data_IF_018267359635
#
_entry.id   IF_018267359635
#
_cell.length_a   1.000
_cell.length_b   1.000
_cell.length_c   1.000
_cell.angle_alpha   90.00
_cell.angle_beta   90.00
_cell.angle_gamma   90.00
#
_symmetry.space_group_name_H-M   'P 1'
#
loop_
_entity.id
_entity.type
_entity.pdbx_description
1 polymer ?
#
# COMPACT_ATOMS: atom_id res chain seq x y z
N UNK A 1 7.41 6.42 7.44
CA UNK A 1 7.56 7.42 6.72
C UNK A 1 8.39 7.39 5.50
N UNK A 2 7.46 6.78 4.70
CA UNK A 2 8.02 6.62 2.85
C UNK A 2 7.11 7.39 1.88
N UNK A 3 7.94 7.78 1.00
CA UNK A 3 7.50 9.06 0.09
C UNK A 3 7.12 7.72 -1.23
N UNK A 4 5.87 8.31 -1.94
CA UNK A 4 6.14 7.59 -3.22
C UNK A 4 4.87 8.16 -4.07
N UNK A 5 4.94 7.97 -5.53
CA UNK A 5 4.40 8.72 -6.53
C UNK A 5 2.92 8.12 -6.91
N UNK A 6 1.95 8.57 -6.93
CA UNK A 6 0.50 8.79 -7.11
C UNK A 6 0.03 9.05 -8.62
N UNK A 7 -0.31 8.45 -9.40
CA UNK A 7 -1.02 8.90 -10.57
C UNK A 7 -2.45 8.64 -10.55
N UNK A 8 -3.06 10.27 -10.68
CA UNK A 8 -4.27 10.15 -10.74
C UNK A 8 -4.95 10.92 -11.94
N UNK A 9 -6.23 9.72 -12.73
CA UNK A 9 -6.25 9.63 -13.79
C UNK A 9 -7.82 10.41 -13.64
N UNK A 10 -7.88 11.36 -14.49
CA UNK A 10 -9.56 12.18 -14.55
C UNK A 10 -10.27 12.38 -15.66
N UNK A 11 -11.46 12.86 -15.97
CA UNK A 11 -11.69 12.92 -17.55
C UNK A 11 -11.27 14.02 -17.58
N UNK A 12 -10.88 14.09 -19.48
CA UNK A 12 -10.23 15.32 -20.06
C UNK A 12 -10.81 16.69 -20.36
N UNK A 13 -11.99 16.51 -19.86
CA UNK A 13 -12.86 17.62 -19.70
C UNK A 13 -13.20 17.93 -18.48
N UNK A 14 -12.62 17.67 -17.37
CA UNK A 14 -12.84 18.22 -16.19
C UNK A 14 -11.90 19.56 -15.86
N UNK A 15 -12.66 21.04 -16.23
CA UNK A 15 -12.26 21.95 -15.66
C UNK A 15 -11.38 22.39 -14.62
N UNK A 16 -11.52 21.93 -13.52
CA UNK A 16 -11.14 22.34 -12.22
C UNK A 16 -10.08 20.73 -11.68
N UNK A 17 -8.93 21.06 -12.16
CA UNK A 17 -8.37 19.77 -11.65
C UNK A 17 -8.24 19.27 -10.44
N UNK A 18 -7.33 20.77 -9.75
CA UNK A 18 -6.84 20.28 -8.55
C UNK A 18 -8.34 20.03 -7.36
N UNK A 19 -9.45 20.75 -7.81
CA UNK A 19 -10.91 20.18 -6.99
C UNK A 19 -10.89 18.77 -7.06
N UNK A 20 -10.83 18.01 -8.04
CA UNK A 20 -11.00 16.42 -8.53
C UNK A 20 -10.08 15.85 -8.08
N UNK A 21 -8.78 16.32 -8.05
CA UNK A 21 -7.92 15.76 -7.08
C UNK A 21 -7.92 14.77 -6.13
N UNK A 22 -8.23 16.44 -5.24
CA UNK A 22 -8.75 16.49 -3.88
C UNK A 22 -10.06 15.67 -3.75
N UNK A 23 -10.91 15.78 -4.76
CA UNK A 23 -12.14 14.96 -4.31
C UNK A 23 -12.03 13.26 -4.85
N UNK A 24 -11.20 12.63 -5.29
CA UNK A 24 -10.23 11.58 -5.86
C UNK A 24 -9.39 11.09 -4.60
N UNK A 25 -8.97 11.81 -4.56
CA UNK A 25 -7.48 11.14 -3.13
C UNK A 25 -8.28 11.04 -1.46
N UNK A 26 -9.63 12.11 -1.48
CA UNK A 26 -9.93 12.67 -0.22
C UNK A 26 -10.37 10.94 0.56
N UNK A 27 -10.65 10.24 -0.11
CA UNK A 27 -11.14 8.63 0.89
C UNK A 27 -9.74 8.14 1.22
N UNK A 28 -8.62 7.88 1.16
CA UNK A 28 -7.73 7.70 1.32
C UNK A 28 -6.80 8.74 2.10
N UNK A 29 -7.24 9.82 2.90
CA UNK A 29 -6.51 10.46 3.61
C UNK A 29 -6.67 9.85 4.96
N UNK A 30 -5.45 9.47 5.53
CA UNK A 30 -4.94 9.24 6.53
C UNK A 30 -5.22 9.30 8.22
N UNK A 31 -5.68 10.80 8.03
CA UNK A 31 -6.34 11.39 9.23
C UNK A 31 -7.89 12.05 9.03
N UNK A 32 -8.19 11.22 7.76
CA UNK A 32 -9.77 11.48 7.75
C UNK A 32 -10.86 10.49 8.87
N UNK A 33 -11.66 11.18 9.84
CA UNK A 33 -12.07 10.87 11.04
C UNK A 33 -13.39 9.65 10.48
N UNK A 34 -13.11 8.88 10.79
CA UNK A 34 -14.14 7.79 10.39
C UNK A 34 -15.01 7.28 11.70
N UNK A 35 -16.10 6.49 11.88
CA UNK A 35 -16.80 5.87 13.15
C UNK A 35 -15.65 4.51 13.42
N UNK A 36 -15.60 4.58 14.84
CA UNK A 36 -14.89 3.44 15.61
C UNK A 36 -15.81 2.17 14.64
N UNK A 37 -14.55 1.50 14.57
CA UNK A 37 -14.70 0.02 13.87
C UNK A 37 -14.16 -1.32 14.41
N UNK A 38 -14.52 -1.93 14.35
CA UNK A 38 -14.06 -3.32 15.43
C UNK A 38 -12.94 -3.98 14.14
N UNK A 39 -12.25 -4.46 14.08
CA UNK A 39 -11.01 -5.27 13.18
C UNK A 39 -10.75 -6.61 14.20
N UNK A 40 -11.13 -7.14 13.85
CA UNK A 40 -10.41 -9.00 14.35
C UNK A 40 -9.16 -9.61 13.63
N UNK A 41 -8.82 -10.08 14.35
CA UNK A 41 -7.33 -10.99 14.16
C UNK A 41 -8.08 -12.06 12.98
N UNK A 42 -7.35 -12.34 11.87
CA UNK A 42 -7.21 -12.33 10.45
C UNK A 42 -6.77 -14.07 10.80
N UNK A 43 -7.72 -15.22 11.28
CA UNK A 43 -7.49 -16.58 11.36
C UNK A 43 -6.48 -17.09 9.93
N UNK A 44 -6.43 -16.58 9.16
CA UNK A 44 -5.44 -17.13 7.66
C UNK A 44 -3.62 -16.68 8.28
N UNK A 45 -3.82 -15.28 8.44
CA UNK A 45 -2.63 -14.37 8.98
C UNK A 45 -2.11 -15.18 9.99
N UNK A 46 -2.63 -15.22 11.15
CA UNK A 46 -2.34 -16.25 12.64
C UNK A 46 -2.33 -17.68 11.79
N UNK A 47 -2.52 -18.45 11.20
CA UNK A 47 -2.00 -19.73 10.53
C UNK A 47 -0.66 -19.25 9.88
N UNK A 48 -0.55 -18.89 8.87
CA UNK A 48 0.27 -18.00 8.29
C UNK A 48 1.77 -17.65 9.01
N UNK A 49 1.57 -17.27 10.05
CA UNK A 49 2.56 -16.97 10.97
C UNK A 49 3.17 -18.14 12.36
N UNK A 50 2.15 -18.80 12.55
CA UNK A 50 2.24 -20.03 12.95
C UNK A 50 3.15 -20.96 12.22
N UNK A 51 2.74 -20.82 10.86
CA UNK A 51 3.25 -21.89 9.96
C UNK A 51 4.66 -21.67 9.65
N UNK A 52 5.13 -20.04 9.23
CA UNK A 52 6.27 -19.62 9.46
C UNK A 52 7.52 -20.00 10.70
N UNK A 53 6.51 -19.73 11.86
CA UNK A 53 7.65 -19.88 12.92
C UNK A 53 7.62 -21.11 13.08
N UNK A 54 7.05 -22.16 12.96
CA UNK A 54 7.13 -23.91 12.74
C UNK A 54 8.70 -23.91 11.92
N UNK A 55 8.93 -22.90 10.81
CA UNK A 55 10.44 -23.12 9.99
C UNK A 55 11.16 -22.52 10.29
N UNK A 56 11.29 -21.69 11.44
CA UNK A 56 12.37 -20.82 12.15
C UNK A 56 13.62 -21.97 13.01
N UNK A 57 14.50 -21.80 13.08
CA UNK A 57 15.76 -22.37 13.76
C UNK A 57 15.13 -22.37 15.19
N UNK A 58 15.31 -23.17 16.16
CA UNK A 58 14.72 -23.40 17.37
C UNK A 58 15.49 -22.18 18.63
N UNK A 59 16.62 -21.38 18.00
CA UNK A 59 17.05 -20.29 18.89
C UNK A 59 16.88 -19.00 18.83
N UNK A 60 16.15 -19.35 17.59
CA UNK A 60 15.75 -17.65 16.74
C UNK A 60 13.85 -17.63 17.95
N UNK A 61 13.74 -18.77 17.43
CA UNK A 61 11.99 -18.73 18.15
C UNK A 61 12.10 -18.86 19.62
N UNK A 62 13.34 -19.18 20.71
CA UNK A 62 13.21 -19.26 21.80
C UNK A 62 13.71 -17.34 22.45
N UNK A 63 14.75 -16.77 21.21
CA UNK A 63 15.06 -15.49 21.19
C UNK A 63 13.73 -14.69 21.56
N UNK A 64 13.46 -15.00 20.30
CA UNK A 64 11.59 -14.40 19.95
C UNK A 64 11.16 -14.05 21.12
N UNK A 65 10.39 -15.66 21.88
CA UNK A 65 9.75 -15.96 22.82
C UNK A 65 10.22 -15.28 24.20
N UNK A 66 11.12 -15.29 24.23
CA UNK A 66 12.47 -14.56 25.81
C UNK A 66 12.01 -12.61 25.35
N UNK A 67 12.00 -12.47 24.34
CA UNK A 67 11.76 -11.14 24.44
C UNK A 67 10.59 -10.51 24.27
N UNK A 68 9.24 -11.34 24.43
CA UNK A 68 7.90 -11.02 24.24
C UNK A 68 7.28 -11.65 25.64
N UNK A 69 8.40 -12.50 26.63
CA UNK A 69 7.91 -13.04 27.60
C UNK A 69 7.10 -14.33 27.49
N UNK A 70 6.95 -14.88 26.38
CA UNK A 70 5.89 -15.71 25.68
C UNK A 70 6.74 -17.15 26.02
N UNK A 71 6.28 -18.30 26.46
CA UNK A 71 6.63 -19.82 26.17
C UNK A 71 7.30 -19.73 24.88
N UNK A 72 8.32 -20.59 24.84
CA UNK A 72 8.96 -21.70 23.15
C UNK A 72 8.04 -22.06 22.95
N UNK A 73 7.25 -22.96 23.56
CA UNK A 73 6.25 -23.96 22.84
C UNK A 73 4.70 -23.91 22.55
N UNK A 74 4.56 -22.41 22.73
CA UNK A 74 3.13 -21.15 22.54
C UNK A 74 3.12 -21.02 20.90
N UNK A 75 3.80 -21.24 20.10
CA UNK A 75 3.91 -20.39 18.98
C UNK A 75 2.56 -19.93 18.27
N UNK A 76 1.39 -20.42 19.40
CA UNK A 76 -0.09 -19.49 18.46
C UNK A 76 0.28 -18.09 19.24
N UNK A 77 0.33 -18.07 20.45
CA UNK A 77 0.98 -16.88 21.18
C UNK A 77 1.83 -15.58 20.81
N UNK A 78 3.00 -16.58 20.44
CA UNK A 78 4.32 -16.34 19.60
C UNK A 78 3.67 -15.53 18.15
N UNK A 79 3.17 -16.18 17.60
CA UNK A 79 2.06 -15.49 16.48
C UNK A 79 1.26 -14.22 16.68
N UNK A 80 0.86 -14.27 17.59
CA UNK A 80 -0.33 -13.08 17.74
C UNK A 80 0.66 -12.10 18.28
N UNK A 81 1.81 -12.23 19.26
CA UNK A 81 2.63 -10.90 19.77
C UNK A 81 3.36 -10.48 18.09
N UNK A 82 3.76 -11.63 17.06
CA UNK A 82 4.37 -11.09 16.17
C UNK A 82 3.46 -10.22 14.84
N UNK A 83 2.14 -10.64 15.25
CA UNK A 83 0.71 -9.78 14.86
C UNK A 83 0.58 -8.46 15.37
N UNK A 84 1.12 -8.09 16.20
CA UNK A 84 0.84 -6.93 17.21
C UNK A 84 -0.24 -7.32 18.06
N UNK A 85 -0.76 -8.42 18.35
CA UNK A 85 -2.05 -8.43 18.78
C UNK A 85 -2.25 -9.03 20.49
N UNK A 86 -1.72 -7.78 20.67
CA UNK A 86 -1.83 -7.92 22.28
C UNK A 86 -2.56 -8.79 23.20
N UNK A 87 -2.71 -8.83 24.59
CA UNK A 87 -4.02 -8.85 25.28
C UNK A 87 -4.13 -7.70 26.01
N UNK A 88 -2.92 -6.75 25.79
CA UNK A 88 -3.78 -5.19 26.16
C UNK A 88 -3.81 -4.11 25.59
N UNK A 89 -4.19 -4.63 23.80
CA UNK A 89 -4.61 -3.93 22.49
C UNK A 89 -5.73 -4.52 22.45
N UNK A 90 -6.54 -5.41 22.78
CA UNK A 90 -7.87 -6.21 22.52
C UNK A 90 -8.84 -5.37 23.61
N UNK A 91 -9.97 -4.94 22.88
CA UNK A 91 -10.98 -4.17 23.27
C UNK A 91 -12.27 -5.36 23.81
N UNK A 92 -12.09 -6.25 23.16
CA UNK A 92 -13.24 -7.17 23.60
C UNK A 92 -12.85 -8.81 22.79
N UNK A 93 -14.13 -9.39 23.00
CA UNK A 93 -14.24 -10.34 22.52
C UNK A 93 -15.74 -10.77 22.62
N UNK A 94 -16.18 -11.37 21.33
CA UNK A 94 -17.53 -11.52 20.63
C UNK A 94 -18.04 -12.95 19.53
N UNK A 95 -18.73 -13.19 19.16
CA UNK A 95 -19.13 -14.22 17.91
C UNK A 95 -17.97 -14.47 17.56
N UNK A 96 -17.42 -13.37 16.61
CA UNK A 96 -16.36 -13.03 15.77
C UNK A 96 -14.91 -13.15 15.98
N UNK A 97 -14.54 -13.54 17.67
CA UNK A 97 -13.43 -13.71 18.06
C UNK A 97 -12.72 -12.36 18.77
N UNK A 98 -11.46 -11.99 18.73
CA UNK A 98 -10.92 -10.86 19.70
C UNK A 98 -10.86 -10.24 18.58
N UNK A 99 -11.27 -8.68 19.04
CA UNK A 99 -10.64 -7.57 18.49
C UNK A 99 -10.45 -6.47 19.40
N UNK A 100 -10.20 -4.99 18.03
CA UNK A 100 -9.35 -4.19 18.47
C UNK A 100 -10.17 -3.07 18.03
N UNK A 101 -10.77 -1.84 18.81
CA UNK A 101 -11.39 -0.50 17.83
C UNK A 101 -10.51 0.04 17.45
N UNK A 102 -10.70 0.74 16.30
CA UNK A 102 -9.58 1.70 15.69
C UNK A 102 -10.65 2.81 14.84
N UNK A 103 -9.97 4.10 15.09
CA UNK A 103 -10.84 5.12 14.92
C UNK A 103 -9.88 5.54 13.43
N UNK A 104 -8.47 5.01 13.13
CA UNK A 104 -8.10 5.86 12.25
C UNK A 104 -8.97 4.99 10.82
N UNK A 105 -8.58 5.82 9.57
CA UNK A 105 -8.73 5.48 8.54
C UNK A 105 -8.71 3.91 7.65
N UNK A 106 -9.29 3.25 7.69
CA UNK A 106 -8.84 1.99 6.89
C UNK A 106 -8.86 2.04 5.61
N UNK A 107 -8.89 2.84 5.09
CA UNK A 107 -8.50 3.46 3.86
C UNK A 107 -7.40 3.93 3.28
N UNK A 108 -6.73 4.76 4.52
CA UNK A 108 -5.07 5.73 5.00
C UNK A 108 -4.56 5.26 3.84
N UNK A 109 -3.58 5.91 3.05
CA UNK A 109 -2.83 5.85 1.84
C UNK A 109 -1.67 7.00 2.14
N UNK A 110 -1.81 8.31 2.79
CA UNK A 110 -1.23 9.49 2.54
C UNK A 110 -1.66 10.50 3.80
N UNK A 111 -0.69 11.12 4.10
CA UNK A 111 -1.47 12.26 5.36
C UNK A 111 -0.96 13.17 4.44
N UNK A 112 0.28 13.97 3.26
CA UNK A 112 0.17 15.07 2.46
C UNK A 112 0.53 14.30 0.96
N UNK A 113 0.52 15.33 0.20
CA UNK A 113 0.87 15.22 -0.88
C UNK A 113 0.88 16.65 -2.02
N UNK A 114 1.72 16.68 -2.91
CA UNK A 114 2.23 17.56 -3.83
C UNK A 114 2.14 17.67 -5.06
N UNK A 115 1.82 18.18 -6.26
CA UNK A 115 1.37 18.20 -7.46
C UNK A 115 2.92 17.79 -8.09
N UNK A 116 3.34 17.24 -8.76
CA UNK A 116 4.37 17.02 -9.82
C UNK A 116 3.87 17.24 -11.34
N UNK A 117 4.75 18.91 -11.50
CA UNK A 117 4.58 19.46 -12.79
C UNK A 117 5.40 18.96 -13.71
N UNK A 118 6.35 18.24 -13.58
CA UNK A 118 7.71 18.21 -14.48
C UNK A 118 7.78 17.10 -13.98
N UNK A 119 8.72 15.61 -14.61
CA UNK A 119 9.34 15.05 -14.06
C UNK A 119 10.56 14.25 -15.43
N UNK A 120 11.84 14.61 -14.46
CA UNK A 120 12.56 14.63 -15.47
C UNK A 120 13.15 13.15 -15.81
N UNK A 121 13.13 12.60 -17.19
CA UNK A 121 13.63 11.58 -17.58
C UNK A 121 15.42 11.82 -17.59
N UNK A 122 16.38 10.83 -17.58
CA UNK A 122 17.87 10.72 -17.44
C UNK A 122 17.67 10.58 -18.85
N UNK A 123 17.09 9.91 -20.08
CA UNK A 123 17.06 9.68 -21.08
C UNK A 123 16.24 9.57 -22.14
N UNK A 124 14.76 10.38 -21.59
CA UNK A 124 13.60 10.49 -22.96
C UNK A 124 13.11 12.29 -22.76
N UNK A 125 12.40 13.21 -22.82
CA UNK A 125 11.85 14.40 -22.97
C UNK A 125 11.04 13.92 -22.12
N UNK A 126 11.22 15.52 -21.08
CA UNK A 126 10.59 15.20 -19.73
C UNK A 126 8.94 15.36 -19.92
N UNK A 127 8.11 14.82 -18.59
CA UNK A 127 7.05 14.75 -18.92
C UNK A 127 5.98 16.02 -18.14
N UNK A 128 5.46 16.08 -18.81
CA UNK A 128 4.72 18.11 -17.51
C UNK A 128 3.58 17.08 -18.13
N UNK A 129 2.73 17.39 -16.45
CA UNK A 129 1.41 16.82 -15.96
C UNK A 129 0.74 18.44 -15.73
N UNK A 130 -0.84 18.33 -16.22
CA UNK A 130 -1.78 17.16 -16.37
C UNK A 130 -0.90 16.67 -17.78
N UNK A 131 -0.79 15.56 -18.38
CA UNK A 131 -0.70 15.11 -19.73
C UNK A 131 -2.03 14.18 -19.82
N UNK A 132 -2.49 14.01 -21.60
CA UNK A 132 -2.72 12.11 -21.63
C UNK A 132 -2.35 11.62 -20.94
N UNK A 133 -3.10 10.18 -20.61
CA UNK A 133 -2.48 8.92 -20.33
C UNK A 133 -1.75 8.38 -21.47
N UNK A 134 -2.42 8.39 -22.55
CA UNK A 134 -1.48 7.80 -23.86
C UNK A 134 0.01 8.64 -23.98
N UNK A 135 0.04 9.70 -23.55
CA UNK A 135 1.14 10.27 -23.22
C UNK A 135 2.32 9.58 -22.31
N UNK A 136 1.62 9.52 -21.23
CA UNK A 136 2.64 8.48 -20.20
C UNK A 136 3.19 8.03 -21.16
N UNK A 137 5.09 7.65 -20.48
CA UNK A 137 5.83 6.36 -20.79
C UNK A 137 5.78 5.22 -20.06
N UNK A 138 6.71 4.80 -19.79
CA UNK A 138 6.26 2.73 -19.84
C UNK A 138 6.67 2.98 -18.21
N UNK A 139 6.34 4.07 -17.94
CA UNK A 139 6.71 4.07 -16.18
C UNK A 139 6.09 3.86 -15.46
N UNK A 140 6.10 2.60 -14.24
CA UNK A 140 4.74 1.84 -13.42
C UNK A 140 4.83 2.87 -12.23
N UNK A 141 3.78 3.30 -11.94
CA UNK A 141 4.01 3.94 -10.77
C UNK A 141 3.39 3.44 -9.58
N UNK A 142 3.69 3.81 -8.39
CA UNK A 142 3.60 3.14 -7.63
C UNK A 142 2.16 2.90 -6.45
N UNK A 143 1.52 3.70 -7.24
CA UNK A 143 0.14 3.76 -6.95
C UNK A 143 -0.71 4.72 -7.81
N UNK A 144 -2.42 3.94 -8.41
CA UNK A 144 -2.85 4.69 -9.48
C UNK A 144 -4.37 5.03 -9.02
N UNK A 145 -4.91 6.11 -9.05
CA UNK A 145 -6.63 6.26 -8.87
C UNK A 145 -7.07 6.15 -10.30
N UNK A 146 -7.89 5.69 -10.45
CA UNK A 146 -9.06 5.83 -11.48
C UNK A 146 -10.25 6.99 -10.99
N UNK A 147 -10.32 7.26 -12.33
CA UNK A 147 -11.55 8.21 -12.46
C UNK A 147 -13.11 8.03 -11.50
N UNK A 148 -13.17 6.44 -11.31
CA UNK A 148 -14.10 5.78 -10.60
C UNK A 148 -14.16 6.16 -8.90
N UNK A 149 -12.64 6.38 -9.10
CA UNK A 149 -12.36 6.89 -7.37
C UNK A 149 -11.25 5.39 -6.70
N UNK A 150 -11.28 4.61 -7.56
CA UNK A 150 -10.36 3.28 -7.23
C UNK A 150 -9.04 3.27 -6.53
N UNK A 151 -8.53 3.01 -5.53
CA UNK A 151 -7.06 3.18 -5.40
C UNK A 151 -6.67 1.50 -5.97
N UNK A 152 -5.44 1.47 -6.44
CA UNK A 152 -3.94 0.60 -7.04
C UNK A 152 -3.19 1.14 -6.67
N UNK A 153 -2.61 -0.20 -6.32
CA UNK A 153 -1.15 -0.29 -5.49
C UNK A 153 -0.18 -1.47 -5.96
N UNK A 154 1.51 -1.27 -6.15
CA UNK A 154 1.96 -2.43 -6.17
C UNK A 154 1.85 -3.01 -4.72
N UNK A 155 1.86 -2.70 -3.40
CA UNK A 155 1.78 -3.14 -2.10
C UNK A 155 3.61 -3.24 -1.76
N UNK A 156 3.39 -2.60 -0.39
CA UNK A 156 4.33 -2.78 0.33
C UNK A 156 6.12 -3.82 0.29
N UNK A 157 5.76 -4.99 0.19
CA UNK A 157 6.63 -5.92 0.52
C UNK A 157 7.14 -5.71 -1.44
N UNK A 158 6.35 -6.04 -2.56
CA UNK A 158 6.71 -5.85 -3.64
C UNK A 158 7.46 -4.55 -4.07
N UNK A 159 6.56 -3.72 -3.41
CA UNK A 159 7.49 -2.07 -3.64
C UNK A 159 8.70 -2.20 -2.88
N UNK A 160 8.98 -2.52 -2.02
CA UNK A 160 10.57 -2.63 -1.42
C UNK A 160 11.51 -3.72 -1.83
N UNK A 161 10.96 -4.50 -2.46
CA UNK A 161 11.85 -5.84 -3.16
C UNK A 161 12.52 -4.87 -4.17
N UNK A 162 11.22 -4.21 -5.37
CA UNK A 162 11.59 -3.57 -6.51
C UNK A 162 12.65 -2.47 -6.04
N UNK A 163 12.61 -1.53 -5.07
CA UNK A 163 13.60 -0.50 -4.49
C UNK A 163 15.29 -1.16 -4.39
N UNK A 164 14.93 -2.44 -3.51
CA UNK A 164 16.10 -3.06 -2.97
C UNK A 164 17.07 -3.61 -4.53
N UNK A 165 16.18 -4.59 -5.55
CA UNK A 165 16.32 -4.47 -6.82
C UNK A 165 17.35 -3.82 -7.69
N UNK A 166 16.51 -2.23 -7.90
CA UNK A 166 17.09 -1.35 -8.62
C UNK A 166 18.14 -0.85 -7.80
N UNK A 167 18.63 -1.13 -6.59
CA UNK A 167 19.81 -0.78 -5.95
C UNK A 167 21.07 -1.37 -6.36
N UNK A 168 20.34 -2.85 -6.56
CA UNK A 168 21.44 -3.83 -6.92
C UNK A 168 21.72 -4.02 -8.14
N UNK A 169 21.05 -3.13 -9.06
CA UNK A 169 20.74 -3.24 -10.58
C UNK A 169 20.30 -5.03 -11.09
N UNK A 170 19.66 -5.37 -10.16
CA UNK A 170 18.82 -6.73 -11.09
C UNK A 170 17.30 -6.51 -11.13
N UNK A 171 17.13 -7.03 -12.44
CA UNK A 171 16.15 -6.95 -13.26
C UNK A 171 15.35 -7.64 -13.35
N UNK A 172 15.49 -8.73 -12.67
CA UNK A 172 13.80 -10.14 -12.43
C UNK A 172 12.98 -9.61 -11.53
N UNK A 173 12.29 -9.54 -12.21
CA UNK A 173 10.93 -9.47 -11.41
C UNK A 173 10.22 -10.18 -11.05
N UNK A 174 9.48 -9.75 -9.76
CA UNK A 174 8.86 -11.04 -9.08
C UNK A 174 7.12 -10.88 -9.72
N UNK A 175 6.24 -12.17 -9.17
CA UNK A 175 5.17 -12.40 -9.93
C UNK A 175 4.23 -11.16 -9.60
N UNK A 176 4.25 -10.37 -8.45
CA UNK A 176 3.50 -9.33 -8.17
C UNK A 176 3.91 -7.80 -8.96
N UNK A 177 5.15 -7.72 -9.11
CA UNK A 177 5.33 -6.48 -10.09
C UNK A 177 4.73 -7.03 -11.45
N UNK A 178 4.99 -8.07 -12.18
CA UNK A 178 4.46 -8.57 -12.93
C UNK A 178 2.86 -8.12 -13.41
N UNK A 179 2.05 -8.74 -12.34
CA UNK A 179 1.05 -8.15 -12.41
C UNK A 179 -0.03 -6.87 -12.03
N UNK A 180 1.35 -6.28 -11.20
CA UNK A 180 0.89 -4.70 -10.99
C UNK A 180 1.37 -3.78 -12.52
N UNK A 181 1.96 -4.63 -13.21
CA UNK A 181 3.06 -3.95 -14.70
C UNK A 181 1.33 -4.29 -15.53
N UNK A 182 0.92 -4.95 -15.71
CA UNK A 182 0.18 -5.48 -16.71
C UNK A 182 -1.14 -4.88 -15.93
N UNK A 183 -1.75 -4.48 -14.72
CA UNK A 183 -2.93 -3.88 -14.25
C UNK A 183 -2.49 -2.58 -14.67
N UNK A 184 -1.32 -2.00 -14.33
CA UNK A 184 -0.93 -0.79 -14.80
C UNK A 184 -1.48 0.01 -16.78
N UNK A 185 -1.04 -1.41 -16.75
CA UNK A 185 -1.18 -1.29 -19.06
C UNK A 185 -2.62 -1.56 -19.00
N UNK A 186 -3.25 -2.31 -18.50
CA UNK A 186 -4.96 -2.41 -18.66
C UNK A 186 -5.51 -0.86 -18.58
N UNK A 187 -5.09 0.05 -17.60
CA UNK A 187 -5.51 1.17 -16.77
C UNK A 187 -5.32 1.93 -17.66
N UNK A 188 -3.95 2.14 -18.45
CA UNK A 188 -3.69 3.42 -18.99
C UNK A 188 -4.46 2.89 -20.73
N UNK A 189 -4.61 1.70 -21.13
CA UNK A 189 -5.43 1.49 -22.11
C UNK A 189 -6.71 1.95 -21.75
N UNK A 190 -7.40 1.52 -21.17
CA UNK A 190 -8.73 1.76 -20.70
C UNK A 190 -8.93 3.38 -20.91
N UNK A 191 -8.26 3.98 -20.39
CA UNK A 191 -8.37 5.48 -19.91
C UNK A 191 -7.26 6.62 -20.74
N UNK A 192 -6.85 5.72 -21.76
CA UNK A 192 -6.18 6.39 -22.42
C UNK A 192 -6.45 7.92 -22.76
N UNK A 193 -7.35 8.13 -23.17
CA UNK A 193 -7.87 9.87 -23.81
C UNK A 193 -8.20 10.63 -22.52
N UNK A 194 -7.93 10.17 -20.94
CA UNK A 194 -8.51 10.65 -19.82
C UNK A 194 -6.62 11.30 -19.40
N UNK A 195 -7.16 12.54 -18.19
CA UNK A 195 -5.79 12.79 -18.28
C UNK A 195 -5.06 12.37 -17.14
N UNK A 196 -3.84 12.62 -16.99
CA UNK A 196 -3.05 11.50 -15.83
C UNK A 196 -2.22 13.09 -14.96
N UNK A 197 -2.37 13.28 -14.14
CA UNK A 197 -1.96 13.96 -13.11
C UNK A 197 -1.35 13.10 -11.98
N UNK A 198 0.38 13.20 -12.14
CA UNK A 198 1.14 12.92 -10.58
C UNK A 198 1.58 13.49 -9.49
N UNK A 199 1.25 12.56 -8.43
CA UNK A 199 1.66 13.51 -6.99
C UNK A 199 2.46 12.65 -6.66
N UNK A 200 3.48 13.38 -5.73
CA UNK A 200 3.87 13.01 -4.74
C UNK A 200 3.06 12.69 -3.17
N UNK A 201 3.26 11.79 -2.90
CA UNK A 201 2.70 11.36 -2.04
C UNK A 201 3.40 11.41 -0.68
N UNK A 202 2.78 11.32 0.75
CA UNK A 202 4.05 11.06 2.00
C UNK A 202 2.73 10.46 3.29
N UNK A 203 3.46 8.97 3.60
CA UNK A 203 2.54 7.95 4.23
C UNK A 203 3.67 8.04 5.33
#
# INVERSE_FOLDING_TARGET
MTHFNTLVIIPSDTNDVEAKVKELMYPYYSYLEVEPYKEYLSQNELQQEVEYLKNLPQDEIEKMASDWGVKNDDLENLAKMTLEWFDEVIDGVDEKGEYKIYTHNPQGKWDWYKFIEQESAESSEPIFYPCRVSEIPSVVPYAIITPEGQWYELGFYAGLESFVKNLKGETAMNPDQINWEQKVQEIKFRYSNYLAVALHCHD
#
